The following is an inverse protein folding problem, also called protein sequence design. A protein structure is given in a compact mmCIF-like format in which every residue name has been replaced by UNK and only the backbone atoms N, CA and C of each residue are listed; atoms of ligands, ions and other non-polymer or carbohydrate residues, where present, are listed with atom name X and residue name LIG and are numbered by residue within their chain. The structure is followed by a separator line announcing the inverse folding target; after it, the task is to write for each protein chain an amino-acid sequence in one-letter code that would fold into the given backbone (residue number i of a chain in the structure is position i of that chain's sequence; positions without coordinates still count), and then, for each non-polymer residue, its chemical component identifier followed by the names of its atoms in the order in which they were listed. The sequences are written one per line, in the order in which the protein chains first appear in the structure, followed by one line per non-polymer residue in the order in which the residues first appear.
data_IF_357793194193
#
_entry.id   IF_357793194193
#
_cell.length_a   1.000
_cell.length_b   1.000
_cell.length_c   1.000
_cell.angle_alpha   90.00
_cell.angle_beta   90.00
_cell.angle_gamma   90.00
#
_symmetry.space_group_name_H-M   'P 1'
#
loop_
_entity.id
_entity.type
_entity.pdbx_description
1 polymer ?
#
# COMPACT_ATOMS: atom_id res chain seq x y z
N UNK A 1 -0.54 -2.32 11.17
CA UNK A 1 0.60 -2.16 11.18
C UNK A 1 1.90 -2.45 12.30
N UNK A 2 1.44 -2.11 13.43
CA UNK A 2 2.47 -3.08 14.47
C UNK A 2 2.65 -4.30 14.19
N UNK A 3 1.91 -5.31 13.39
CA UNK A 3 1.81 -6.42 13.68
C UNK A 3 3.23 -7.30 13.09
N UNK A 4 3.29 -6.58 11.81
CA UNK A 4 4.00 -6.66 10.68
C UNK A 4 5.72 -5.76 10.83
N UNK A 5 5.54 -3.90 11.77
CA UNK A 5 6.48 -3.69 12.43
C UNK A 5 7.26 -4.17 13.44
N UNK A 6 6.57 -5.20 14.16
CA UNK A 6 7.07 -5.73 15.34
C UNK A 6 8.07 -6.83 14.76
N UNK A 7 7.74 -7.60 13.49
CA UNK A 7 9.09 -8.48 12.78
C UNK A 7 10.15 -7.75 12.48
N UNK A 8 10.83 -6.65 12.63
CA UNK A 8 11.44 -5.65 12.45
C UNK A 8 12.30 -4.97 13.26
N UNK A 9 13.46 -5.01 13.54
CA UNK A 9 14.45 -5.00 14.67
C UNK A 9 14.01 -3.41 15.29
N UNK A 10 13.94 -3.37 16.50
CA UNK A 10 13.88 -1.68 17.21
C UNK A 10 14.45 -0.83 16.72
N UNK A 11 15.82 -1.01 16.52
CA UNK A 11 16.96 -0.33 15.85
C UNK A 11 16.96 0.34 14.90
N UNK A 12 15.86 -0.68 13.95
CA UNK A 12 15.67 0.09 12.54
C UNK A 12 14.44 0.70 12.27
N UNK A 13 13.86 1.01 13.39
CA UNK A 13 12.21 1.71 13.02
C UNK A 13 12.22 2.32 13.93
N UNK A 14 11.50 3.63 13.64
CA UNK A 14 11.08 4.82 14.40
C UNK A 14 9.58 5.16 14.41
N UNK A 15 8.40 5.01 15.28
CA UNK A 15 7.27 5.21 15.27
C UNK A 15 6.76 6.36 15.75
N UNK A 16 5.80 6.86 15.20
CA UNK A 16 5.10 8.11 15.38
C UNK A 16 3.25 7.75 15.58
N UNK A 17 3.04 8.54 16.61
CA UNK A 17 1.23 8.20 16.57
C UNK A 17 0.86 9.55 15.82
N UNK A 18 1.78 10.31 15.83
CA UNK A 18 1.29 11.96 15.37
C UNK A 18 2.30 12.61 15.05
N UNK A 19 3.00 13.43 13.92
CA UNK A 19 3.84 13.94 13.59
C UNK A 19 2.99 15.46 13.04
N UNK A 20 3.85 16.48 13.42
CA UNK A 20 3.68 17.91 12.50
C UNK A 20 4.61 18.39 11.21
N UNK A 21 3.86 18.87 10.45
CA UNK A 21 4.67 19.39 8.98
C UNK A 21 6.06 19.95 9.31
N UNK A 22 6.57 20.62 10.48
CA UNK A 22 7.73 21.02 10.66
C UNK A 22 8.25 20.23 11.46
N UNK A 23 8.26 18.80 12.21
CA UNK A 23 8.81 18.00 13.35
C UNK A 23 9.48 17.22 12.23
N UNK A 24 9.39 16.72 11.01
CA UNK A 24 10.27 16.32 10.33
C UNK A 24 11.75 16.93 9.95
N UNK A 25 11.27 17.99 10.05
CA UNK A 25 13.05 18.69 9.68
C UNK A 25 13.59 19.06 10.96
N UNK A 26 13.65 18.50 12.23
CA UNK A 26 14.30 18.92 13.11
C UNK A 26 14.35 17.45 13.44
N UNK A 27 13.91 16.23 13.13
CA UNK A 27 14.26 14.67 13.47
C UNK A 27 15.47 14.51 12.58
N UNK A 28 16.45 15.65 11.60
CA UNK A 28 17.90 15.58 11.78
C UNK A 28 18.48 15.81 12.57
N UNK A 29 18.20 15.29 13.77
CA UNK A 29 19.43 14.80 15.08
C UNK A 29 19.35 13.17 15.02
N UNK A 30 18.35 13.08 14.60
CA UNK A 30 17.96 11.60 14.97
C UNK A 30 18.47 10.74 13.50
N UNK A 31 19.14 9.65 13.28
CA UNK A 31 19.51 9.13 12.28
C UNK A 31 18.73 7.97 11.45
N UNK A 32 17.64 9.02 10.33
CA UNK A 32 16.47 8.62 9.92
C UNK A 32 17.06 7.13 8.20
N UNK A 33 18.41 7.26 8.02
CA UNK A 33 18.85 6.59 7.02
C UNK A 33 18.91 5.44 7.46
N UNK A 34 18.21 4.78 6.30
CA UNK A 34 18.09 3.49 6.26
C UNK A 34 16.95 2.79 6.83
N UNK A 35 16.24 3.72 8.09
CA UNK A 35 14.91 2.86 8.41
C UNK A 35 13.99 2.96 8.38
N UNK A 36 13.12 2.54 8.99
CA UNK A 36 11.63 2.80 9.21
C UNK A 36 10.90 4.13 9.33
N UNK A 37 10.42 4.98 8.94
CA UNK A 37 9.77 5.80 9.70
C UNK A 37 7.89 4.88 9.50
N UNK A 38 7.57 4.61 10.69
CA UNK A 38 6.31 4.49 10.77
C UNK A 38 5.29 5.43 11.49
N UNK A 39 4.38 6.36 11.04
CA UNK A 39 2.75 7.07 11.50
C UNK A 39 1.98 6.53 11.62
N UNK A 40 1.50 6.44 12.52
CA UNK A 40 -0.08 6.48 12.30
C UNK A 40 -1.09 7.26 12.10
N UNK A 41 -1.86 6.96 11.43
CA UNK A 41 -3.25 7.68 11.52
C UNK A 41 -2.81 9.24 10.52
N UNK A 42 -2.85 9.11 9.05
CA UNK A 42 -2.56 10.25 8.16
C UNK A 42 -3.02 11.59 8.66
N UNK A 43 -3.70 11.96 9.18
CA UNK A 43 -4.31 13.23 9.52
C UNK A 43 -3.07 14.06 10.22
N UNK A 44 -2.28 13.80 10.74
CA UNK A 44 -1.00 14.62 11.10
C UNK A 44 0.11 14.92 9.85
N UNK A 45 0.13 14.05 8.89
CA UNK A 45 1.08 13.43 7.81
C UNK A 45 0.43 14.45 6.68
N UNK A 46 -0.88 14.92 6.77
CA UNK A 46 -1.54 16.04 5.54
C UNK A 46 -0.45 16.73 5.43
N UNK A 47 0.06 17.85 6.58
CA UNK A 47 0.95 18.97 6.92
C UNK A 47 2.73 18.76 6.29
N UNK A 48 2.79 17.58 6.61
CA UNK A 48 4.01 16.62 6.53
C UNK A 48 3.96 16.07 4.68
N UNK A 49 3.25 16.46 4.13
CA UNK A 49 2.91 15.15 2.97
C UNK A 49 4.31 15.81 1.79
N UNK A 50 4.39 17.10 1.91
CA UNK A 50 5.21 17.82 1.11
C UNK A 50 6.87 17.30 1.69
N UNK A 51 6.89 16.88 2.98
CA UNK A 51 8.35 16.93 3.51
C UNK A 51 8.77 15.25 3.10
N UNK A 52 7.76 14.74 3.11
CA UNK A 52 7.99 13.20 2.87
C UNK A 52 8.39 13.29 1.76
N UNK A 53 7.40 13.71 0.47
CA UNK A 53 7.58 13.40 -0.83
C UNK A 53 9.09 13.47 -0.90
N UNK A 54 9.63 15.16 -0.70
CA UNK A 54 11.00 14.66 -0.86
C UNK A 54 12.18 14.46 -0.80
N UNK A 55 11.41 14.10 0.85
CA UNK A 55 12.80 13.10 1.63
C UNK A 55 12.44 11.42 0.51
N UNK A 56 11.77 10.91 -0.09
CA UNK A 56 11.43 9.89 -1.21
C UNK A 56 12.10 9.98 -1.96
N UNK A 57 12.12 11.36 -3.06
CA UNK A 57 12.65 11.56 -3.89
C UNK A 57 13.52 12.18 -3.82
N UNK A 58 14.70 12.86 -3.15
CA UNK A 58 15.64 13.43 -3.21
C UNK A 58 16.42 12.87 -2.33
N UNK A 59 16.01 11.67 -1.42
CA UNK A 59 17.18 11.58 -0.19
C UNK A 59 17.32 11.97 0.72
N UNK A 60 17.33 13.65 0.51
CA UNK A 60 17.34 14.30 1.70
C UNK A 60 16.71 15.66 1.93
N UNK A 61 16.46 16.25 3.08
CA UNK A 61 16.08 16.97 3.52
C UNK A 61 16.55 18.37 3.96
N UNK A 62 16.74 19.73 3.46
CA UNK A 62 17.17 20.51 3.98
C UNK A 62 16.54 21.48 4.43
N UNK A 63 16.10 22.46 5.52
CA UNK A 63 15.55 23.69 6.31
C UNK A 63 16.27 24.35 6.74
N UNK A 64 16.23 26.10 6.36
CA UNK A 64 16.61 26.92 7.26
C UNK A 64 15.88 27.67 8.13
N UNK A 65 15.91 27.72 9.00
CA UNK A 65 15.01 27.95 10.25
C UNK A 65 15.50 29.03 11.27
N UNK A 66 15.21 30.39 11.78
CA UNK A 66 15.76 31.20 12.41
C UNK A 66 15.56 30.69 14.26
N UNK A 67 16.92 30.45 14.20
CA UNK A 67 17.02 29.60 15.79
C UNK A 67 17.85 31.33 16.56
N UNK A 68 17.63 31.26 18.39
CA UNK A 68 18.36 32.00 19.01
C UNK A 68 19.75 31.55 18.89
N UNK A 69 20.42 32.30 18.95
CA UNK A 69 22.15 31.65 19.70
C UNK A 69 22.13 31.89 21.25
N UNK A 70 22.30 30.99 21.98
CA UNK A 70 22.38 30.58 23.16
C UNK A 70 23.08 31.39 24.08
N UNK A 71 24.02 32.02 23.67
CA UNK A 71 25.66 32.93 23.64
C UNK A 71 25.33 34.54 23.73
N UNK A 72 24.42 34.51 22.19
CA UNK A 72 24.42 36.50 22.02
C UNK A 72 23.02 36.33 21.76
N UNK A 73 21.92 35.71 22.33
CA UNK A 73 20.90 35.91 22.20
C UNK A 73 20.66 36.87 20.70
N UNK A 74 21.26 36.81 20.02
CA UNK A 74 20.98 37.27 18.71
C UNK A 74 19.95 36.31 17.74
N UNK A 75 19.53 36.47 16.56
CA UNK A 75 18.53 35.85 15.78
C UNK A 75 19.58 35.24 15.00
N UNK A 76 19.69 34.12 14.38
CA UNK A 76 20.59 33.08 13.75
C UNK A 76 19.74 32.26 12.75
N UNK A 77 20.27 32.04 11.80
CA UNK A 77 19.70 31.30 11.04
C UNK A 77 20.40 29.67 11.39
N UNK A 78 19.74 28.87 11.63
CA UNK A 78 20.12 27.72 11.89
C UNK A 78 19.77 26.52 10.79
N UNK A 79 20.74 25.67 9.97
CA UNK A 79 19.88 25.18 8.99
C UNK A 79 20.21 23.53 9.57
N UNK A 80 18.87 22.80 9.26
CA UNK A 80 18.22 21.32 9.42
C UNK A 80 18.56 20.61 8.32
N UNK A 81 19.17 19.72 8.66
CA UNK A 81 19.34 18.61 7.12
C UNK A 81 18.87 17.11 8.28
N UNK A 82 18.26 16.63 6.99
CA UNK A 82 17.34 15.35 7.46
C UNK A 82 18.04 14.27 6.32
N UNK A 83 18.73 13.56 6.51
CA UNK A 83 19.87 12.31 5.52
C UNK A 83 18.44 10.68 5.59
N UNK A 84 18.45 10.60 4.04
CA UNK A 84 17.49 9.25 3.32
C UNK A 84 18.62 8.33 2.92
N UNK A 85 18.41 7.60 2.31
CA UNK A 85 16.74 6.82 2.12
C UNK A 85 16.23 6.20 3.15
N UNK A 86 14.90 6.65 3.44
CA UNK A 86 13.95 6.08 4.85
C UNK A 86 12.99 5.35 3.89
N UNK A 87 12.55 4.16 4.46
CA UNK A 87 10.82 3.60 4.17
C UNK A 87 9.83 4.25 5.14
N UNK A 88 8.67 4.12 4.41
CA UNK A 88 8.05 4.88 4.80
C UNK A 88 6.45 3.98 5.42
N UNK A 89 6.40 4.13 6.23
CA UNK A 89 4.89 3.24 6.62
C UNK A 89 3.88 4.01 7.20
N UNK A 90 2.58 4.58 6.19
CA UNK A 90 1.80 4.88 7.11
C UNK A 90 0.21 4.76 6.92
N UNK A 91 -0.06 4.56 8.19
CA UNK A 91 -1.63 4.18 8.05
C UNK A 91 -2.55 5.30 7.49
N UNK A 92 -3.85 5.25 7.23
CA UNK A 92 -5.22 6.27 6.76
C UNK A 92 -5.78 5.39 7.00
N UNK A 93 -6.98 6.11 7.83
CA UNK A 93 -8.64 5.64 7.36
C UNK A 93 -9.10 7.19 6.32
N UNK A 94 -8.52 8.33 5.80
CA UNK A 94 -8.97 8.79 4.58
C UNK A 94 -8.82 8.40 3.50
N UNK A 95 -10.24 8.50 3.58
CA UNK A 95 -10.64 7.85 1.67
C UNK A 95 -9.84 8.60 0.72
N UNK A 96 -9.45 9.96 0.48
CA UNK A 96 -8.86 10.60 0.10
C UNK A 96 -7.28 10.70 0.26
N UNK A 97 -6.30 10.34 -0.31
CA UNK A 97 -4.61 10.25 0.16
C UNK A 97 -4.54 11.35 -0.99
N UNK A 98 -3.08 12.08 -0.97
CA UNK A 98 -2.34 12.81 -2.21
C UNK A 98 -2.45 11.82 -3.23
N UNK A 99 -2.56 12.10 -4.13
CA UNK A 99 -2.15 11.14 -5.58
C UNK A 99 -0.80 11.14 -5.47
N UNK A 100 -0.31 12.32 -5.31
CA UNK A 100 1.25 11.71 -5.94
C UNK A 100 1.95 11.08 -4.95
N UNK A 101 1.98 11.05 -3.31
CA UNK A 101 2.08 10.05 -2.83
C UNK A 101 1.87 8.83 -2.70
N UNK A 102 0.06 8.53 -3.41
CA UNK A 102 -0.16 7.34 -3.63
C UNK A 102 0.58 6.89 -4.67
N UNK A 103 0.75 7.05 -5.63
CA UNK A 103 1.66 7.22 -6.91
C UNK A 103 3.29 6.53 -6.28
N UNK A 104 3.83 7.14 -5.21
CA UNK A 104 5.58 6.62 -4.49
C UNK A 104 5.56 5.49 -3.32
N UNK A 105 4.10 5.06 -3.07
CA UNK A 105 3.74 3.81 -2.12
C UNK A 105 3.28 2.87 -2.98
N UNK A 106 3.21 1.62 -2.46
CA UNK A 106 2.39 0.13 -2.33
C UNK A 106 1.14 0.56 -1.64
N UNK A 107 -0.06 0.19 -1.74
CA UNK A 107 -0.86 0.40 -1.15
C UNK A 107 -1.50 -0.46 -0.81
N UNK A 108 -2.09 -0.96 0.51
CA UNK A 108 -2.35 -2.15 0.82
C UNK A 108 -3.82 -2.15 1.85
N UNK A 109 -4.61 -2.47 1.31
CA UNK A 109 -6.21 -2.35 1.66
C UNK A 109 -6.32 -3.79 2.97
N UNK A 110 -7.11 -3.10 4.48
CA UNK A 110 -7.23 -4.56 4.93
C UNK A 110 -8.22 -5.30 4.30
N UNK A 111 -8.46 -6.25 4.78
CA UNK A 111 -8.92 -7.32 4.18
C UNK A 111 -10.35 -7.76 5.22
N UNK A 112 -11.41 -6.97 4.60
CA UNK A 112 -12.53 -7.19 5.25
C UNK A 112 -13.61 -8.24 4.79
N UNK A 113 -13.47 -9.13 4.29
CA UNK A 113 -14.16 -10.63 4.39
C UNK A 113 -14.39 -11.19 5.13
N UNK A 114 -15.95 -12.13 4.69
CA UNK A 114 -16.62 -12.57 5.84
C UNK A 114 -15.70 -13.94 6.32
N UNK A 115 -15.43 -14.38 5.59
CA UNK A 115 -13.95 -15.65 6.00
C UNK A 115 -12.82 -15.03 7.31
N UNK A 116 -12.36 -13.87 6.99
CA UNK A 116 -10.95 -13.36 7.46
C UNK A 116 -11.57 -12.61 8.54
N UNK A 117 -13.09 -12.09 8.97
CA UNK A 117 -13.95 -11.91 10.03
C UNK A 117 -13.99 -13.28 10.86
N UNK A 118 -14.52 -14.13 10.26
CA UNK A 118 -14.53 -15.63 10.91
C UNK A 118 -13.14 -16.18 11.67
N UNK A 119 -12.44 -16.06 10.91
CA UNK A 119 -11.01 -16.76 11.09
C UNK A 119 -10.37 -15.49 12.26
N UNK A 120 -10.53 -14.21 12.69
CA UNK A 120 -10.09 -13.38 13.32
C UNK A 120 -11.36 -13.80 14.85
N UNK A 121 -12.32 -14.03 14.73
CA UNK A 121 -12.81 -14.43 15.84
C UNK A 121 -12.67 -15.50 16.45
N UNK A 122 -12.16 -17.08 15.44
CA UNK A 122 -11.48 -18.05 15.85
C UNK A 122 -10.35 -17.85 16.67
N UNK A 123 -9.26 -17.13 16.08
CA UNK A 123 -8.19 -17.10 16.51
C UNK A 123 -8.16 -16.20 17.88
N UNK A 124 -9.37 -15.19 18.45
CA UNK A 124 -9.52 -14.28 19.77
C UNK A 124 -10.59 -15.02 20.77
N UNK A 125 -10.90 -16.57 19.86
CA UNK A 125 -11.44 -17.37 20.88
C UNK A 125 -9.99 -18.26 21.82
N UNK A 126 -9.90 -18.44 20.56
CA UNK A 126 -8.74 -19.93 20.93
C UNK A 126 -7.38 -18.87 21.70
N UNK A 127 -7.26 -17.59 21.57
CA UNK A 127 -6.37 -16.90 22.91
C UNK A 127 -6.54 -17.32 24.13
N UNK A 128 -8.53 -17.17 24.34
CA UNK A 128 -8.36 -17.20 26.06
C UNK A 128 -8.88 -18.88 26.34
N UNK A 129 -7.93 -19.77 26.03
CA UNK A 129 -7.81 -21.14 25.96
C UNK A 129 -6.06 -21.14 26.50
N UNK A 130 -5.82 -22.20 27.26
CA UNK A 130 -4.63 -22.55 28.27
C UNK A 130 -3.48 -22.24 26.82
N UNK A 131 -3.60 -23.40 25.83
CA UNK A 131 -3.20 -23.33 24.37
C UNK A 131 -2.78 -22.38 23.80
N UNK A 132 -4.26 -21.33 23.64
CA UNK A 132 -3.70 -20.09 23.37
C UNK A 132 -2.27 -19.18 24.08
N UNK A 133 -2.64 -19.15 25.71
CA UNK A 133 -1.25 -18.69 26.43
C UNK A 133 -0.28 -19.21 26.12
N UNK A 134 -0.16 -20.50 25.82
CA UNK A 134 1.18 -21.09 25.45
C UNK A 134 1.91 -20.76 24.16
N UNK A 135 0.75 -20.75 22.84
CA UNK A 135 1.06 -20.24 21.90
C UNK A 135 1.87 -18.17 21.90
N UNK A 136 1.33 -17.89 22.91
CA UNK A 136 1.67 -16.27 23.21
C UNK A 136 3.04 -16.19 23.34
N UNK A 137 3.84 -16.98 23.78
CA UNK A 137 5.55 -17.37 24.08
C UNK A 137 6.09 -17.46 22.85
N UNK A 138 5.40 -19.01 21.65
CA UNK A 138 5.77 -18.88 20.55
C UNK A 138 5.99 -17.67 19.46
N UNK A 139 4.79 -16.80 19.70
CA UNK A 139 5.15 -15.59 19.22
C UNK A 139 6.38 -14.87 19.09
N UNK A 140 7.07 -14.59 20.40
CA UNK A 140 7.69 -14.25 20.81
C UNK A 140 9.25 -14.55 20.28
N UNK A 141 9.19 -16.04 20.03
CA UNK A 141 10.18 -16.41 19.87
C UNK A 141 10.05 -16.51 18.26
N UNK A 142 8.89 -16.21 17.66
CA UNK A 142 9.26 -16.04 16.26
C UNK A 142 9.27 -14.57 15.91
N UNK A 143 9.31 -13.79 17.04
CA UNK A 143 9.42 -12.45 16.05
C UNK A 143 11.11 -12.36 16.62
N UNK A 144 11.52 -12.75 17.82
CA UNK A 144 12.62 -12.67 17.58
C UNK A 144 13.94 -13.62 16.58
N UNK A 145 13.29 -14.30 16.35
CA UNK A 145 14.12 -14.87 14.61
C UNK A 145 13.40 -14.34 13.69
N UNK A 146 13.02 -13.57 13.70
CA UNK A 146 12.47 -12.89 11.98
C UNK A 146 13.31 -11.42 12.80
N UNK A 147 13.60 -11.02 13.60
CA UNK A 147 14.91 -9.41 13.75
C UNK A 147 16.08 -10.08 13.44
N UNK A 148 16.54 -11.43 14.20
CA UNK A 148 18.09 -11.52 14.06
C UNK A 148 18.03 -12.56 12.51
N UNK A 149 17.06 -12.57 11.73
CA UNK A 149 17.19 -12.86 10.52
C UNK A 149 17.83 -11.98 9.89
N UNK A 150 16.82 -10.69 9.64
CA UNK A 150 16.84 -9.16 9.01
C UNK A 150 18.26 -8.96 9.59
N UNK A 151 18.82 -8.95 11.07
CA UNK A 151 20.21 -8.27 11.43
C UNK A 151 21.52 -9.01 10.92
N UNK A 152 21.33 -10.19 10.40
CA UNK A 152 22.19 -11.28 9.70
C UNK A 152 22.48 -11.14 8.33
N UNK A 153 21.16 -10.45 7.20
CA UNK A 153 21.22 -10.12 6.27
C UNK A 153 22.57 -9.03 6.14
N UNK A 154 23.87 -9.79 4.72
CA UNK A 154 24.64 -8.64 3.98
C UNK A 154 24.00 -7.68 3.34
N UNK A 155 24.73 -6.76 2.85
CA UNK A 155 24.22 -6.02 1.71
C UNK A 155 24.51 -6.39 0.48
N UNK A 156 23.97 -7.32 -0.20
CA UNK A 156 24.57 -8.19 -1.29
C UNK A 156 24.17 -7.37 -2.59
N UNK A 157 24.93 -6.95 -3.60
CA UNK A 157 23.71 -7.15 -5.20
C UNK A 157 23.08 -8.02 -5.36
N UNK A 158 22.14 -8.05 -6.27
CA UNK A 158 21.05 -8.52 -6.69
C UNK A 158 21.24 -8.33 -8.39
N UNK A 159 21.77 -9.29 -8.66
CA UNK A 159 21.85 -9.03 -10.65
C UNK A 159 20.35 -9.82 -11.10
N UNK A 160 19.42 -9.62 -12.00
CA UNK A 160 18.55 -10.25 -12.72
C UNK A 160 18.69 -10.68 -13.81
N UNK A 161 19.72 -11.85 -14.34
CA UNK A 161 19.23 -12.29 -15.51
C UNK A 161 18.32 -12.51 -16.57
N UNK A 162 17.18 -12.39 -15.95
CA UNK A 162 15.58 -12.40 -16.57
C UNK A 162 15.23 -10.79 -16.76
N UNK A 163 16.08 -9.78 -16.75
CA UNK A 163 15.01 -8.11 -16.49
C UNK A 163 14.96 -7.87 -17.72
N UNK A 164 15.52 -8.42 -18.88
CA UNK A 164 15.37 -8.19 -20.04
C UNK A 164 14.64 -8.85 -21.07
N UNK A 165 14.13 -9.90 -20.29
CA UNK A 165 12.74 -10.57 -20.97
C UNK A 165 11.62 -10.06 -20.07
N UNK A 166 11.72 -9.23 -19.00
CA UNK A 166 10.37 -9.13 -18.41
C UNK A 166 10.07 -7.82 -18.81
N UNK A 167 8.35 -8.07 -18.77
CA UNK A 167 7.40 -6.97 -19.83
C UNK A 167 6.59 -6.35 -18.43
N UNK A 168 6.21 -4.80 -18.92
CA UNK A 168 5.39 -3.96 -17.80
C UNK A 168 4.64 -3.09 -18.82
N UNK A 169 3.43 -2.72 -18.58
CA UNK A 169 2.32 -2.29 -19.13
C UNK A 169 3.28 -0.52 -19.42
N UNK A 170 3.01 -0.41 -20.31
CA UNK A 170 3.79 0.85 -20.95
C UNK A 170 2.52 1.98 -21.74
N UNK A 171 1.40 1.79 -21.09
CA UNK A 171 0.46 2.77 -22.10
C UNK A 171 -0.21 3.77 -20.59
N UNK A 172 0.83 4.17 -19.10
CA UNK A 172 0.43 5.06 -18.79
C UNK A 172 1.99 5.62 -17.85
N UNK A 173 2.25 7.08 -17.70
CA UNK A 173 3.54 7.61 -17.24
C UNK A 173 3.55 7.14 -15.95
N UNK A 174 2.48 6.61 -15.15
CA UNK A 174 2.55 5.95 -13.67
C UNK A 174 3.13 4.47 -13.68
N UNK A 175 3.18 3.57 -14.75
CA UNK A 175 3.78 2.10 -14.85
C UNK A 175 5.39 2.66 -14.64
N UNK A 176 5.81 3.50 -15.46
CA UNK A 176 7.82 3.71 -14.98
C UNK A 176 8.01 3.65 -13.55
N UNK A 177 7.22 3.70 -12.49
CA UNK A 177 7.63 3.63 -11.23
C UNK A 177 6.74 2.01 -10.63
N UNK A 178 6.00 1.75 -11.01
CA UNK A 178 5.26 0.76 -10.80
C UNK A 178 6.22 -0.35 -11.21
N UNK A 179 6.53 -0.34 -12.54
CA UNK A 179 8.01 -1.26 -13.12
C UNK A 179 9.12 -1.75 -11.90
N UNK A 180 9.34 -0.19 -11.94
CA UNK A 180 10.56 0.06 -10.83
C UNK A 180 10.56 -0.67 -9.47
N UNK A 181 9.04 -0.91 -8.54
CA UNK A 181 9.01 -1.10 -7.84
C UNK A 181 8.61 -2.58 -7.92
N UNK A 182 7.93 -3.28 -9.05
CA UNK A 182 8.53 -4.67 -9.29
C UNK A 182 9.62 -4.90 -9.39
N UNK A 183 10.36 -4.65 -10.16
CA UNK A 183 11.68 -5.14 -10.13
C UNK A 183 12.53 -4.83 -8.68
N UNK A 184 12.30 -3.72 -8.06
CA UNK A 184 12.67 -3.98 -6.76
C UNK A 184 12.23 -5.25 -6.00
N UNK A 185 11.10 -5.55 -6.14
CA UNK A 185 10.42 -6.21 -5.20
C UNK A 185 11.26 -7.88 -5.52
N UNK A 186 11.31 -8.17 -6.68
CA UNK A 186 12.39 -9.40 -7.41
C UNK A 186 13.64 -9.09 -6.57
N UNK A 187 14.15 -7.93 -6.17
CA UNK A 187 15.28 -7.96 -5.53
C UNK A 187 15.63 -8.24 -3.93
N UNK A 188 14.15 -7.51 -4.04
CA UNK A 188 13.87 -7.84 -2.24
C UNK A 188 13.89 -9.31 -2.07
N UNK A 189 13.05 -9.64 -2.37
CA UNK A 189 12.68 -11.43 -2.74
C UNK A 189 14.17 -12.44 -2.65
N UNK A 190 15.04 -11.77 -3.60
CA UNK A 190 16.22 -12.69 -4.21
C UNK A 190 17.04 -12.54 -2.47
N UNK A 191 17.19 -11.22 -2.05
CA UNK A 191 18.16 -10.63 -0.83
C UNK A 191 18.05 -11.75 0.05
N UNK A 192 16.34 -11.73 0.42
CA UNK A 192 15.56 -12.40 1.47
C UNK A 192 16.41 -14.01 1.48
N UNK A 193 16.43 -14.63 0.24
CA UNK A 193 17.05 -15.88 0.21
C UNK A 193 19.02 -16.14 0.03
N UNK A 194 19.45 -14.62 0.12
CA UNK A 194 20.96 -14.71 0.29
C UNK A 194 21.36 -15.87 0.73
N UNK A 195 21.52 -16.58 1.80
CA UNK A 195 21.98 -17.55 2.19
C UNK A 195 21.61 -19.04 1.72
N UNK A 196 20.65 -18.88 0.78
CA UNK A 196 20.32 -20.45 -0.10
C UNK A 196 20.67 -19.97 -1.44
N UNK A 197 21.74 -18.96 -1.87
CA UNK A 197 22.04 -18.90 -3.24
C UNK A 197 23.47 -18.96 -3.21
N UNK A 198 23.95 -19.22 -4.21
CA UNK A 198 25.60 -19.10 -4.49
C UNK A 198 25.85 -17.45 -4.89
N UNK A 199 26.89 -17.12 -3.62
CA UNK A 199 27.73 -15.51 -4.07
C UNK A 199 28.14 -15.72 -5.40
N UNK A 200 28.62 -14.47 -6.14
CA UNK A 200 29.20 -14.26 -7.33
C UNK A 200 29.94 -13.76 -7.17
N UNK A 201 31.11 -13.25 -8.22
CA UNK A 201 32.01 -11.80 -7.87
C UNK A 201 32.19 -11.79 -9.45
N UNK A 202 32.07 -10.85 -9.85
CA UNK A 202 32.31 -9.74 -11.16
C UNK A 202 33.37 -8.59 -10.92
N UNK A 203 34.52 -8.76 -11.64
CA UNK A 203 35.85 -8.10 -11.41
C UNK A 203 35.61 -7.17 -12.51
N UNK A 204 35.52 -5.41 -12.07
CA UNK A 204 35.57 -4.32 -13.08
C UNK A 204 35.97 -3.25 -12.88
N UNK A 205 37.49 -2.64 -13.47
CA UNK A 205 38.20 -1.86 -13.22
C UNK A 205 38.86 -1.74 -11.57
N UNK A 206 39.34 -2.84 -11.36
CA UNK A 206 39.50 -3.18 -10.35
C UNK A 206 39.09 -3.16 -8.89
N UNK A 207 37.86 -2.84 -9.39
CA UNK A 207 36.69 -3.45 -7.82
C UNK A 207 35.99 -4.88 -8.11
N UNK A 208 36.01 -5.01 -7.20
CA UNK A 208 35.16 -6.55 -7.28
C UNK A 208 34.07 -6.31 -6.38
N UNK A 209 32.80 -6.99 -7.29
CA UNK A 209 31.30 -6.78 -6.75
C UNK A 209 31.03 -8.36 -6.80
N UNK A 210 30.63 -8.53 -5.11
CA UNK A 210 29.81 -9.53 -4.91
C UNK A 210 28.16 -9.10 -5.35
N UNK A 211 27.87 -10.46 -5.56
CA UNK A 211 26.34 -10.23 -6.32
C UNK A 211 25.89 -11.98 -6.01
N UNK A 212 24.50 -11.54 -5.65
CA UNK A 212 23.52 -12.92 -6.29
C UNK A 212 22.58 -12.69 -7.44
N UNK A 213 21.96 -13.91 -8.20
CA UNK A 213 21.27 -14.06 -9.03
C UNK A 213 19.70 -14.23 -8.89
N UNK A 214 19.17 -13.46 -9.16
CA UNK A 214 17.19 -13.61 -8.92
C UNK A 214 17.52 -15.18 -9.76
N UNK A 215 16.42 -15.69 -9.41
CA UNK A 215 15.83 -17.19 -9.83
C UNK A 215 14.70 -16.75 -10.45
N UNK A 216 14.11 -17.81 -11.11
CA UNK A 216 12.64 -17.77 -11.79
C UNK A 216 11.63 -17.94 -10.76
N UNK A 217 11.99 -18.53 -9.30
CA UNK A 217 10.69 -18.40 -8.64
C UNK A 217 10.77 -17.41 -8.11
N UNK A 218 11.77 -16.76 -7.54
CA UNK A 218 11.88 -15.16 -6.84
C UNK A 218 10.69 -14.49 -7.99
N UNK A 219 10.75 -14.59 -8.95
CA UNK A 219 9.93 -13.68 -9.89
C UNK A 219 8.91 -14.28 -9.96
N UNK A 220 8.44 -15.68 -9.61
CA UNK A 220 6.93 -15.86 -10.06
C UNK A 220 6.15 -16.05 -8.20
N UNK A 221 6.82 -15.65 -7.29
CA UNK A 221 6.55 -15.02 -5.88
C UNK A 221 6.26 -13.62 -5.53
N UNK A 222 7.07 -12.96 -7.06
CA UNK A 222 7.23 -11.93 -7.30
C UNK A 222 5.89 -11.01 -7.90
N UNK A 223 5.54 -11.72 -8.85
CA UNK A 223 4.30 -11.81 -9.69
C UNK A 223 2.97 -11.98 -9.04
N UNK A 224 2.94 -13.22 -8.09
CA UNK A 224 1.90 -13.61 -7.11
C UNK A 224 1.71 -12.55 -6.10
N UNK A 225 2.98 -11.64 -5.69
CA UNK A 225 2.56 -10.69 -4.67
C UNK A 225 2.52 -9.18 -5.63
N UNK A 226 3.22 -9.01 -6.69
CA UNK A 226 2.50 -8.04 -7.56
C UNK A 226 1.16 -8.18 -7.79
N UNK A 227 0.54 -9.28 -8.13
CA UNK A 227 -0.97 -9.15 -8.94
C UNK A 227 -2.11 -8.54 -7.45
N UNK A 228 -1.68 -9.02 -6.38
CA UNK A 228 -2.53 -8.69 -4.95
C UNK A 228 -2.17 -7.36 -4.84
N UNK A 229 -0.84 -6.16 -5.42
CA UNK A 229 -0.29 -5.08 -4.66
C UNK A 229 -0.66 -4.10 -5.75
N UNK A 230 -0.03 -4.00 -6.69
CA UNK A 230 -0.25 -3.60 -8.01
C UNK A 230 -1.13 -3.51 -8.75
N UNK A 231 -1.65 -4.81 -8.65
CA UNK A 231 -3.05 -4.63 -9.36
C UNK A 231 -4.61 -4.03 -9.03
N UNK A 232 -4.30 -3.90 -8.03
CA UNK A 232 -5.53 -2.81 -7.06
C UNK A 232 -4.88 -1.34 -7.05
N UNK A 233 -3.69 -1.18 -7.14
CA UNK A 233 -3.18 0.31 -6.95
C UNK A 233 -3.46 0.87 -8.87
N UNK A 234 -3.05 -0.09 -10.02
CA UNK A 234 -3.83 0.75 -10.82
C UNK A 234 -4.98 1.25 -11.97
N UNK A 235 -5.81 0.83 -11.20
CA UNK A 235 -7.05 0.90 -11.03
C UNK A 235 -7.40 2.25 -10.63
N UNK A 236 -8.00 3.44 -11.55
CA UNK A 236 -8.38 4.71 -10.96
C UNK A 236 -9.32 5.23 -9.80
N UNK A 237 -9.97 3.80 -10.13
CA UNK A 237 -11.13 3.62 -9.02
C UNK A 237 -10.62 2.82 -7.33
N UNK A 238 -10.94 3.41 -6.51
CA UNK A 238 -10.84 3.62 -5.18
C UNK A 238 -11.13 2.08 -4.34
N UNK A 239 -10.25 1.50 -3.75
CA UNK A 239 -10.75 -0.08 -3.23
C UNK A 239 -12.02 -0.17 -2.77
N UNK A 240 -12.74 0.72 -2.00
CA UNK A 240 -14.01 0.89 -1.27
C UNK A 240 -14.99 0.83 -2.63
N UNK A 241 -14.72 1.78 -3.50
CA UNK A 241 -16.03 2.23 -4.84
C UNK A 241 -16.05 0.80 -5.43
N UNK A 242 -14.96 0.75 -5.55
CA UNK A 242 -14.88 -0.89 -6.32
C UNK A 242 -15.47 -2.01 -5.29
N UNK A 243 -15.65 -2.39 -4.14
CA UNK A 243 -16.22 -3.18 -3.24
C UNK A 243 -17.69 -2.67 -3.47
N UNK A 244 -17.78 -1.57 -3.29
CA UNK A 244 -19.27 -1.15 -3.43
C UNK A 244 -20.41 -1.59 -5.18
N UNK A 245 -18.97 -1.38 -6.36
CA UNK A 245 -19.91 -1.49 -7.46
C UNK A 245 -19.64 -3.29 -7.87
N UNK A 246 -19.20 -4.10 -7.18
CA UNK A 246 -19.15 -5.53 -7.75
C UNK A 246 -20.73 -5.84 -6.25
N UNK A 247 -20.88 -5.12 -4.97
CA UNK A 247 -22.22 -5.30 -4.51
C UNK A 247 -23.39 -4.69 -5.31
N UNK A 248 -23.11 -3.79 -5.90
CA UNK A 248 -24.40 -2.93 -6.80
C UNK A 248 -24.49 -4.06 -7.99
N UNK A 249 -23.65 -4.82 -8.62
CA UNK A 249 -23.75 -5.36 -9.41
C UNK A 249 -24.93 -6.79 -9.34
N UNK A 250 -24.09 -7.50 -7.96
CA UNK A 250 -24.53 -8.36 -7.73
C UNK A 250 -26.30 -8.24 -7.14
N UNK A 251 -26.48 -6.62 -6.56
CA UNK A 251 -27.70 -6.57 -6.16
C UNK A 251 -28.46 -6.44 -7.51
N UNK A 252 -28.13 -5.67 -8.46
CA UNK A 252 -28.82 -5.33 -9.74
C UNK A 252 -28.75 -7.29 -10.62
N UNK A 253 -27.78 -7.87 -10.39
CA UNK A 253 -28.62 -9.20 -10.95
C UNK A 253 -29.31 -9.85 -10.19
N UNK A 254 -29.73 -9.66 -8.54
CA UNK A 254 -30.28 -10.54 -8.11
C UNK A 254 -31.67 -10.23 -8.39
N UNK A 255 -31.99 -8.28 -7.95
CA UNK A 255 -33.05 -7.74 -8.57
C UNK A 255 -33.86 -8.01 -10.25
N UNK A 256 -32.53 -8.36 -11.57
CA UNK A 256 -32.82 -8.48 -12.77
C UNK A 256 -33.73 -9.87 -12.69
N UNK A 257 -32.94 -11.00 -11.93
CA UNK A 257 -33.89 -12.46 -11.70
C UNK A 257 -34.78 -12.46 -11.04
N UNK A 258 -35.23 -11.30 -10.26
CA UNK A 258 -36.55 -11.79 -9.12
C UNK A 258 -37.88 -11.10 -10.13
N UNK A 259 -37.18 -9.65 -10.60
CA UNK A 259 -38.07 -9.06 -11.37
C UNK A 259 -37.89 -9.37 -13.31
N UNK A 260 -37.85 -10.23 -13.38
CA UNK A 260 -37.13 -11.12 -15.01
C UNK A 260 -37.17 -9.92 -16.19
N UNK A 261 -36.23 -8.92 -15.29
CA UNK A 261 -35.96 -7.80 -16.63
C UNK A 261 -34.34 -8.31 -16.56
N UNK A 262 -34.16 -7.65 -17.80
CA UNK A 262 -32.47 -7.08 -18.08
C UNK A 262 -31.81 -6.10 -17.02
N UNK A 263 -30.59 -6.88 -17.10
CA UNK A 263 -29.78 -5.40 -16.03
C UNK A 263 -29.87 -4.18 -15.72
N UNK A 264 -29.68 -3.78 -17.14
CA UNK A 264 -29.81 -2.32 -18.15
C UNK A 264 -31.62 -1.48 -17.64
N UNK A 265 -32.50 -2.52 -17.55
CA UNK A 265 -33.67 -2.08 -17.22
C UNK A 265 -33.86 -2.04 -15.42
N UNK A 266 -32.98 -2.60 -14.55
CA UNK A 266 -32.52 -2.50 -13.87
C UNK A 266 -32.82 -0.87 -13.00
N UNK A 267 -33.49 -0.48 -12.10
CA UNK A 267 -33.52 1.02 -11.08
C UNK A 267 -33.77 0.76 -9.76
N UNK A 268 -32.53 1.20 -9.38
CA UNK A 268 -32.21 1.44 -7.56
C UNK A 268 -32.47 2.78 -7.16
N UNK A 269 -32.51 2.70 -6.30
CA UNK A 269 -31.90 4.19 -5.49
C UNK A 269 -30.85 3.56 -4.20
N UNK A 270 -30.58 4.74 -3.84
CA UNK A 270 -29.33 5.05 -2.63
C UNK A 270 -29.90 4.11 -1.48
N UNK A 271 -31.12 3.97 -1.11
CA UNK A 271 -31.75 3.22 0.30
C UNK A 271 -31.81 1.78 -0.67
N UNK A 272 -32.28 1.73 -1.57
CA UNK A 272 -31.83 0.20 -2.13
C UNK A 272 -30.63 -0.41 -1.62
N UNK A 273 -29.27 0.33 -2.05
CA UNK A 273 -28.47 -0.11 -1.92
C UNK A 273 -27.65 0.14 -0.53
N UNK A 274 -28.10 0.91 0.23
CA UNK A 274 -28.35 0.73 1.92
C UNK A 274 -28.65 -0.37 1.80
N UNK A 275 -29.68 -0.94 1.80
CA UNK A 275 -30.53 -1.73 2.41
C UNK A 275 -29.60 -3.26 2.05
N UNK A 276 -29.13 -3.37 1.04
CA UNK A 276 -28.45 -4.66 0.78
C UNK A 276 -27.23 -4.73 1.23
N UNK A 277 -26.65 -3.46 0.97
CA UNK A 277 -24.71 -3.90 1.52
C UNK A 277 -25.21 -3.00 3.33
N UNK A 278 -25.73 -2.43 3.62
CA UNK A 278 -25.63 -1.90 5.16
C UNK A 278 -24.64 -0.60 4.97
N UNK A 279 -24.35 -0.28 4.16
CA UNK A 279 -22.97 0.95 4.21
C UNK A 279 -24.16 2.46 4.15
N UNK A 280 -23.04 3.30 5.16
CA UNK A 280 -23.78 4.05 5.66
C UNK A 280 -24.02 5.59 4.46
N UNK A 281 -25.21 6.56 4.41
CA UNK A 281 -25.68 6.91 3.30
C UNK A 281 -24.63 7.85 3.01
N UNK A 282 -23.55 8.41 3.58
CA UNK A 282 -22.50 9.29 3.53
C UNK A 282 -21.71 8.82 2.49
N UNK A 283 -21.63 7.66 3.17
CA UNK A 283 -20.45 6.66 2.15
C UNK A 283 -21.04 6.22 0.97
N UNK A 284 -22.61 5.84 0.54
CA UNK A 284 -22.50 5.72 -0.30
C UNK A 284 -23.08 6.87 -1.36
N UNK A 285 -23.41 7.97 -0.63
CA UNK A 285 -23.60 9.33 -1.45
C UNK A 285 -22.22 9.98 -2.25
N UNK A 286 -20.94 9.80 -1.49
CA UNK A 286 -19.49 9.38 -2.06
C UNK A 286 -19.14 8.72 -3.13
N UNK A 287 -19.47 7.63 -2.45
CA UNK A 287 -19.03 6.52 -3.99
C UNK A 287 -19.84 6.22 -5.06
N UNK A 288 -21.28 6.43 -4.85
CA UNK A 288 -22.25 6.24 -6.30
C UNK A 288 -22.00 7.84 -7.31
N UNK A 289 -21.44 9.25 -5.95
CA UNK A 289 -21.33 9.83 -7.22
C UNK A 289 -20.30 9.13 -8.03
N UNK A 290 -18.80 9.10 -7.70
CA UNK A 290 -17.65 8.81 -8.31
C UNK A 290 -17.95 7.67 -9.30
N UNK A 291 -18.80 6.30 -8.91
CA UNK A 291 -19.09 6.02 -10.10
C UNK A 291 -19.93 6.37 -10.65
N UNK A 292 -20.89 7.20 -10.86
CA UNK A 292 -21.31 7.91 -11.61
C UNK A 292 -20.43 9.22 -12.72
N UNK A 293 -19.38 9.98 -12.00
CA UNK A 293 -18.76 10.30 -12.65
C UNK A 293 -17.37 9.19 -13.69
N UNK A 294 -17.51 8.04 -13.09
CA UNK A 294 -16.45 7.38 -13.89
C UNK A 294 -17.41 6.28 -14.76
N UNK A 295 -18.54 7.06 -15.13
CA UNK A 295 -19.80 5.98 -15.97
C UNK A 295 -19.94 4.93 -15.80
N UNK A 296 -20.10 4.60 -14.51
CA UNK A 296 -20.15 2.88 -14.22
C UNK A 296 -21.60 2.88 -14.05
N UNK A 297 -22.44 3.82 -13.19
CA UNK A 297 -23.49 4.19 -13.15
C UNK A 297 -24.42 5.41 -13.56
N UNK A 298 -25.25 5.23 -14.26
CA UNK A 298 -25.96 6.51 -14.80
C UNK A 298 -27.15 6.90 -13.80
N UNK A 299 -27.30 8.27 -14.00
CA UNK A 299 -28.36 8.83 -12.82
C UNK A 299 -29.47 8.98 -13.80
N UNK A 300 -30.56 8.71 -12.75
CA UNK A 300 -32.34 9.06 -13.55
C UNK A 300 -32.90 9.75 -12.82
N UNK A 301 -33.64 10.84 -13.26
CA UNK A 301 -34.26 11.65 -12.52
C UNK A 301 -32.98 12.98 -11.54
N UNK A 302 -34.01 13.13 -10.23
CA UNK A 302 -33.22 14.55 -9.51
C UNK A 302 -34.35 15.99 -9.46
N UNK A 303 -34.65 16.17 -10.11
CA UNK A 303 -35.78 17.16 -10.35
C UNK A 303 -36.76 16.93 -9.19
N UNK A 304 -37.19 18.54 -9.08
CA UNK A 304 -38.08 18.83 -8.05
C UNK A 304 -39.65 17.71 -8.28
N UNK A 305 -39.90 16.33 -7.64
CA UNK A 305 -40.72 15.37 -7.12
C UNK A 305 -40.78 14.05 -8.10
N UNK A 306 -39.23 14.19 -8.26
CA UNK A 306 -38.55 12.32 -8.61
C UNK A 306 -37.88 12.40 -7.62
N UNK A 307 -37.79 10.83 -7.57
CA UNK A 307 -36.63 9.97 -6.93
C UNK A 307 -35.39 9.93 -7.45
N UNK A 308 -34.71 10.37 -7.26
CA UNK A 308 -32.96 10.30 -7.69
C UNK A 308 -32.46 8.06 -7.80
N UNK A 309 -32.54 8.23 -9.01
CA UNK A 309 -32.16 6.53 -9.59
C UNK A 309 -30.85 6.08 -10.24
N UNK A 310 -30.86 5.12 -10.05
CA UNK A 310 -29.16 4.74 -10.42
C UNK A 310 -29.60 3.49 -11.54
N UNK A 311 -28.93 3.18 -12.06
CA UNK A 311 -28.75 2.23 -13.30
C UNK A 311 -27.07 1.68 -13.54
N UNK A 312 -27.04 0.27 -13.39
CA UNK A 312 -25.64 0.15 -13.61
C UNK A 312 -25.28 -0.19 -15.26
N UNK A 313 -24.11 0.44 -15.90
CA UNK A 313 -23.69 0.16 -16.94
C UNK A 313 -22.94 -0.72 -16.81
N UNK A 314 -22.27 -1.10 -16.33
CA UNK A 314 -21.21 -2.02 -16.11
C UNK A 314 -21.68 -3.41 -16.18
N UNK A 315 -20.84 -4.34 -16.66
CA UNK A 315 -21.56 -6.12 -17.31
C UNK A 315 -20.36 -7.09 -16.38
N UNK A 316 -19.55 -6.51 -16.23
CA UNK A 316 -18.83 -7.21 -15.30
C UNK A 316 -17.21 -7.65 -16.13
N UNK A 317 -17.06 -7.38 -17.00
CA UNK A 317 -15.42 -7.62 -17.58
C UNK A 317 -14.68 -6.88 -16.88
N UNK A 318 -13.75 -7.47 -16.05
CA UNK A 318 -12.13 -7.42 -15.54
C UNK A 318 -12.53 -7.83 -13.77
N UNK A 319 -13.22 -9.08 -13.88
CA UNK A 319 -12.71 -10.27 -12.69
C UNK A 319 -10.93 -10.48 -12.24
N UNK A 320 -10.29 -9.05 -11.90
CA UNK A 320 -9.08 -9.54 -10.87
C UNK A 320 -8.59 -8.34 -11.31
N UNK A 321 -7.89 -7.43 -10.74
CA UNK A 321 -6.94 -6.37 -10.51
C UNK A 321 -5.19 -7.61 -11.22
N UNK A 322 -5.14 -8.06 -12.50
CA UNK A 322 -4.74 -8.34 -13.28
C UNK A 322 -3.37 -7.76 -13.84
N UNK A 323 -2.39 -7.29 -13.42
CA UNK A 323 -1.72 -6.68 -14.26
C UNK A 323 -1.36 -7.61 -15.23
N UNK A 324 -1.83 -7.14 -16.57
CA UNK A 324 -1.43 -7.99 -17.87
C UNK A 324 -0.06 -7.50 -18.31
N UNK A 325 0.48 -8.44 -18.87
CA UNK A 325 1.89 -8.10 -19.20
C UNK A 325 3.06 -9.26 -17.97
N UNK A 326 2.75 -9.24 -16.81
CA UNK A 326 3.28 -10.05 -16.40
C UNK A 326 4.04 -10.93 -16.41
N UNK A 327 5.13 -11.18 -16.72
CA UNK A 327 5.84 -12.71 -17.49
C UNK A 327 5.89 -13.92 -16.46
N UNK A 328 5.30 -14.63 -16.26
CA UNK A 328 5.36 -15.96 -15.87
C UNK A 328 6.38 -16.82 -16.72
N UNK A 329 7.52 -16.83 -15.90
CA UNK A 329 8.48 -17.25 -16.49
C UNK A 329 9.25 -19.04 -16.34
N UNK A 330 8.56 -19.41 -17.84
CA UNK A 330 8.47 -20.96 -18.36
C UNK A 330 9.52 -21.67 -17.46
#
# INVERSE_FOLDING_TARGET
MDAVLNLIPEEERIQYSAMTGQSLFYLGETNLQHKILAIAEEEGVRQAAYALKLLQSDGELTMASTGKDETTGTLVTKSYTVKGPVMLMLTTTAIDVDEELLNRCLVLTVNESREQTEAIHALQRQKQTLEGLLAENEREYLTALHQNAQRLLKPLNVVNPYASQLTFMSDKTRTRRDHMKYLTLIQSIALLHQYQRKIKTAEHRSNTLEYIEVTKDDIRLANQLAHEILGRTLDEMPPQTRKLLLLIQQMAQDRAASEQKTLREVRFTRRDIRAYTNWSDSQLKLHCQRLSDMEYLLIHGGSRGHLLQYELLWEGDGDSAHLNGLIVPV
#
